data_IF_039872906304
#
_entry.id   IF_039872906304
#
_cell.length_a   1.000
_cell.length_b   1.000
_cell.length_c   1.000
_cell.angle_alpha   90.00
_cell.angle_beta   90.00
_cell.angle_gamma   90.00
#
_symmetry.space_group_name_H-M   'P 1'
#
loop_
_entity.id
_entity.type
_entity.pdbx_description
1 polymer ?
#
# COMPACT_ATOMS: atom_id res chain seq x y z
N UNK A 1 15.65 30.38 -11.60
CA UNK A 1 15.70 29.76 -12.92
C UNK A 1 16.81 29.91 -14.20
N UNK A 2 17.79 31.28 -13.33
CA UNK A 2 19.16 30.87 -13.65
C UNK A 2 20.22 30.21 -12.57
N UNK A 3 20.39 28.99 -12.27
CA UNK A 3 20.53 28.53 -11.67
C UNK A 3 21.00 26.55 -12.00
N UNK A 4 22.35 26.34 -12.17
CA UNK A 4 23.03 24.63 -12.59
C UNK A 4 21.99 23.85 -11.41
N UNK A 5 20.95 23.00 -12.11
CA UNK A 5 20.81 22.13 -11.10
C UNK A 5 21.32 20.34 -11.68
N UNK A 6 21.88 20.02 -10.68
CA UNK A 6 22.40 18.93 -10.54
C UNK A 6 21.84 17.95 -9.88
N UNK A 7 21.10 16.90 -10.04
CA UNK A 7 20.26 15.79 -9.49
C UNK A 7 21.35 14.67 -8.83
N UNK A 8 21.72 14.11 -8.31
CA UNK A 8 22.37 12.38 -7.84
C UNK A 8 21.45 11.66 -7.31
N UNK A 9 21.13 11.10 -8.56
CA UNK A 9 20.21 9.52 -7.81
C UNK A 9 20.57 8.44 -7.72
N UNK A 10 20.65 7.82 -6.58
CA UNK A 10 21.33 6.72 -6.12
C UNK A 10 21.24 5.20 -7.28
N UNK A 11 22.05 4.46 -7.63
CA UNK A 11 22.08 3.44 -8.26
C UNK A 11 21.01 2.60 -8.52
N UNK A 12 20.32 2.04 -9.33
CA UNK A 12 19.07 1.46 -9.81
C UNK A 12 19.78 0.01 -9.88
N UNK A 13 19.08 -1.01 -9.11
CA UNK A 13 19.57 -2.48 -9.33
C UNK A 13 20.16 -3.32 -8.27
N UNK A 14 19.78 -4.52 -7.97
CA UNK A 14 20.80 -5.36 -7.41
C UNK A 14 22.39 -5.28 -7.44
N UNK A 15 22.56 -5.57 -8.55
CA UNK A 15 23.82 -5.27 -9.31
C UNK A 15 24.42 -3.98 -8.87
N UNK A 16 24.20 -2.74 -9.24
CA UNK A 16 24.40 -1.55 -8.67
C UNK A 16 24.62 -1.30 -7.43
N UNK A 17 23.96 -1.44 -6.36
CA UNK A 17 24.00 -1.17 -5.09
C UNK A 17 24.55 -2.66 -4.61
N UNK A 18 25.02 -3.92 -4.94
CA UNK A 18 25.97 -4.60 -4.56
C UNK A 18 27.39 -4.13 -4.55
N UNK A 19 27.54 -3.46 -5.98
CA UNK A 19 29.07 -2.76 -6.54
C UNK A 19 29.08 -1.93 -5.35
N UNK A 20 28.50 -0.59 -5.06
CA UNK A 20 28.32 0.22 -4.38
C UNK A 20 28.60 -0.31 -2.85
N UNK A 21 27.99 -1.77 -2.12
CA UNK A 21 28.49 -1.59 -0.74
C UNK A 21 30.07 -1.99 -0.85
N UNK A 22 30.01 -2.88 -1.88
CA UNK A 22 31.23 -3.98 -1.70
C UNK A 22 32.68 -2.67 -2.36
N UNK A 23 32.20 -1.41 -3.05
CA UNK A 23 33.00 -0.73 -3.13
C UNK A 23 33.14 0.55 -2.12
N UNK A 24 32.49 0.43 -1.16
CA UNK A 24 32.88 1.04 0.35
C UNK A 24 33.67 -0.18 1.37
N UNK A 25 33.29 -1.39 1.20
CA UNK A 25 34.12 -2.15 2.18
C UNK A 25 36.00 -2.09 1.75
N UNK A 26 36.71 -2.10 2.53
CA UNK A 26 38.32 -1.40 2.44
C UNK A 26 38.65 -3.25 2.37
N UNK A 27 39.78 -3.22 2.09
CA UNK A 27 40.15 -5.01 2.11
C UNK A 27 40.45 -4.94 3.62
N UNK A 28 41.41 -3.94 4.59
CA UNK A 28 41.56 -4.02 6.00
C UNK A 28 40.44 -4.55 6.45
N UNK A 29 39.08 -3.49 6.17
CA UNK A 29 37.83 -4.22 6.95
C UNK A 29 37.53 -4.91 6.77
N UNK A 30 37.91 -5.75 5.51
CA UNK A 30 37.32 -7.50 4.87
C UNK A 30 38.32 -8.48 6.03
N UNK A 31 39.36 -7.89 6.04
CA UNK A 31 40.23 -8.88 6.93
C UNK A 31 40.09 -8.72 8.62
N UNK A 32 39.44 -7.66 8.92
CA UNK A 32 39.65 -7.75 10.16
C UNK A 32 38.90 -8.54 11.04
N UNK A 33 37.86 -9.60 10.75
CA UNK A 33 37.01 -10.76 11.19
C UNK A 33 37.81 -11.73 11.56
N UNK A 34 38.23 -12.34 12.77
CA UNK A 34 39.16 -13.62 12.94
C UNK A 34 38.24 -14.65 12.12
N UNK A 35 37.01 -15.00 12.23
CA UNK A 35 36.25 -15.73 11.06
C UNK A 35 35.93 -15.69 9.83
N UNK A 36 36.71 -15.45 8.69
CA UNK A 36 36.74 -15.02 7.47
C UNK A 36 36.07 -15.71 6.64
N UNK A 37 35.97 -16.76 6.60
CA UNK A 37 34.69 -17.35 6.09
C UNK A 37 33.12 -17.36 6.31
N UNK A 38 32.91 -17.22 7.80
CA UNK A 38 31.61 -17.29 7.80
C UNK A 38 31.27 -16.23 7.30
N UNK A 39 32.30 -14.66 8.00
CA UNK A 39 31.85 -13.06 7.67
C UNK A 39 31.88 -12.95 6.10
N UNK A 40 32.26 -13.60 5.16
CA UNK A 40 32.94 -13.18 3.97
C UNK A 40 30.96 -13.73 3.30
N UNK A 41 30.61 -14.99 3.31
CA UNK A 41 29.32 -15.18 2.94
C UNK A 41 28.32 -14.27 3.91
N UNK A 42 28.16 -14.24 5.42
CA UNK A 42 26.99 -12.96 5.73
C UNK A 42 27.23 -11.83 5.36
N UNK A 43 28.21 -11.41 5.17
CA UNK A 43 28.70 -9.99 4.72
C UNK A 43 27.72 -9.88 3.25
N UNK A 44 27.65 -10.72 2.50
CA UNK A 44 27.32 -10.58 1.26
C UNK A 44 25.81 -10.77 1.60
N UNK A 45 25.63 -11.54 2.34
CA UNK A 45 23.64 -11.99 2.47
C UNK A 45 23.25 -10.35 3.16
N UNK A 46 24.23 -9.80 3.72
CA UNK A 46 23.64 -8.48 4.21
C UNK A 46 23.95 -7.53 3.57
N UNK A 47 24.59 -7.13 2.74
CA UNK A 47 24.56 -6.33 1.56
C UNK A 47 23.59 -6.64 0.10
N UNK A 48 23.08 -8.07 0.11
CA UNK A 48 21.96 -8.51 -0.18
C UNK A 48 20.91 -7.92 -0.05
N UNK A 49 20.82 -8.22 1.80
CA UNK A 49 19.64 -7.85 1.79
C UNK A 49 19.03 -6.26 2.16
N UNK A 50 20.32 -5.68 2.17
CA UNK A 50 20.28 -4.18 2.63
C UNK A 50 19.78 -3.47 0.59
N UNK A 51 20.71 -4.32 -0.14
CA UNK A 51 20.40 -3.72 -1.46
C UNK A 51 18.31 -4.14 -2.29
N UNK A 52 18.11 -5.30 -1.45
CA UNK A 52 16.73 -5.78 -1.94
C UNK A 52 15.77 -4.70 -0.89
N UNK A 53 16.18 -4.07 0.25
CA UNK A 53 15.29 -3.30 0.82
C UNK A 53 15.38 -2.07 0.25
N UNK A 54 16.64 -1.66 -0.51
CA UNK A 54 16.61 -0.37 -0.94
C UNK A 54 15.57 -0.37 -2.62
N UNK A 55 16.16 -1.70 -3.14
CA UNK A 55 15.40 -1.33 -4.60
C UNK A 55 13.71 -1.76 -4.38
N UNK A 56 13.60 -2.84 -3.42
CA UNK A 56 12.06 -2.87 -3.17
C UNK A 56 10.90 -2.36 -3.51
N UNK A 57 11.51 -0.52 -2.90
CA UNK A 57 10.42 0.54 -2.88
C UNK A 57 10.40 0.52 -4.61
N UNK A 58 10.73 0.29 -5.25
CA UNK A 58 10.37 0.11 -7.48
C UNK A 58 8.89 -0.22 -7.02
N UNK A 59 8.36 -1.57 -6.20
CA UNK A 59 6.86 -2.16 -6.03
C UNK A 59 5.93 -1.24 -5.71
N UNK A 60 6.21 -0.04 -4.72
CA UNK A 60 5.15 0.55 -4.25
C UNK A 60 4.94 -0.29 -3.32
N UNK A 61 3.45 -0.05 -2.57
CA UNK A 61 2.78 -0.64 -1.77
C UNK A 61 2.68 -1.99 -1.97
N UNK A 62 3.20 -2.88 -2.92
CA UNK A 62 3.13 -4.10 -2.77
C UNK A 62 4.93 -4.73 -2.30
N UNK A 63 5.80 -3.56 -2.58
CA UNK A 63 6.95 -3.79 -1.71
C UNK A 63 6.96 -3.53 -0.22
N UNK A 64 6.49 -2.61 -0.17
CA UNK A 64 6.39 -2.22 1.32
C UNK A 64 5.52 -1.43 1.72
N UNK A 65 4.59 -1.18 2.61
CA UNK A 65 3.22 -0.48 2.87
C UNK A 65 3.75 1.59 2.47
N UNK A 66 4.52 1.46 3.38
CA UNK A 66 5.48 2.90 3.35
C UNK A 66 6.77 2.67 3.22
N UNK A 67 7.35 3.69 2.34
CA UNK A 67 8.57 4.07 1.92
C UNK A 67 9.72 4.77 2.92
N UNK A 68 10.21 3.60 3.15
CA UNK A 68 11.12 4.01 4.30
C UNK A 68 12.64 4.20 3.19
N UNK A 69 13.05 5.33 3.92
CA UNK A 69 14.95 5.76 3.69
C UNK A 69 16.11 4.55 4.62
N UNK A 70 16.08 3.48 4.03
CA UNK A 70 17.27 3.25 4.55
C UNK A 70 18.56 3.98 4.09
N UNK A 71 19.64 3.76 5.03
CA UNK A 71 21.29 4.78 4.69
C UNK A 71 22.25 3.79 4.74
N UNK A 72 23.98 4.17 4.54
CA UNK A 72 24.93 3.56 4.22
C UNK A 72 24.83 3.52 6.02
N UNK A 73 24.72 4.15 6.29
CA UNK A 73 24.47 3.95 8.13
C UNK A 73 24.11 2.67 8.33
N UNK A 74 23.28 2.41 8.41
CA UNK A 74 22.16 0.81 8.72
C UNK A 74 23.03 0.10 8.51
N UNK A 75 23.64 0.35 7.32
CA UNK A 75 24.58 -1.00 6.77
C UNK A 75 25.85 -1.21 7.57
N UNK A 76 26.28 0.47 7.37
CA UNK A 76 27.76 0.13 7.98
C UNK A 76 27.80 -0.46 9.77
N UNK A 77 26.89 -0.04 10.71
CA UNK A 77 26.43 -0.43 11.78
C UNK A 77 25.91 -1.94 11.96
N UNK A 78 25.34 -2.97 10.99
CA UNK A 78 25.05 -3.90 10.76
C UNK A 78 26.42 -5.06 10.81
N UNK A 79 27.53 -4.06 9.68
CA UNK A 79 28.36 -5.10 9.22
C UNK A 79 29.53 -5.01 10.89
N UNK A 80 29.45 -3.77 11.47
CA UNK A 80 30.12 -3.94 12.24
C UNK A 80 29.48 -4.86 13.60
N UNK A 81 28.49 -4.97 13.89
CA UNK A 81 27.61 -5.94 14.58
C UNK A 81 27.59 -7.69 14.48
N UNK A 82 28.03 -7.90 13.34
CA UNK A 82 28.58 -9.05 12.50
C UNK A 82 29.45 -9.24 12.52
N UNK A 83 30.61 -8.52 12.31
CA UNK A 83 32.23 -9.05 12.96
C UNK A 83 32.27 -9.15 14.64
N UNK A 84 31.62 -8.31 15.30
CA UNK A 84 32.07 -8.13 16.57
C UNK A 84 30.96 -9.70 17.58
N UNK A 85 29.97 -9.95 17.13
CA UNK A 85 29.28 -11.02 17.21
C UNK A 85 30.25 -12.70 16.55
N UNK A 86 30.40 -12.70 15.81
CA UNK A 86 31.48 -13.43 14.82
C UNK A 86 32.41 -13.89 15.34
N UNK A 87 33.25 -13.08 15.95
CA UNK A 87 34.55 -13.08 16.65
C UNK A 87 34.81 -13.18 18.05
N UNK A 88 32.99 -12.96 19.24
CA UNK A 88 32.62 -13.13 20.17
C UNK A 88 32.64 -14.51 20.80
N UNK A 89 32.05 -14.83 19.78
CA UNK A 89 31.20 -16.46 19.94
C UNK A 89 31.80 -17.46 19.35
N UNK A 90 32.23 -18.57 19.22
CA UNK A 90 32.47 -19.90 18.75
C UNK A 90 31.39 -20.02 17.87
N UNK A 91 29.87 -20.66 18.08
CA UNK A 91 28.61 -20.44 17.54
C UNK A 91 28.45 -19.37 16.92
N UNK A 92 28.01 -19.58 15.82
CA UNK A 92 26.92 -18.28 15.04
C UNK A 92 25.75 -17.93 15.47
N UNK A 93 25.86 -16.99 16.80
CA UNK A 93 24.53 -16.48 17.59
C UNK A 93 23.24 -15.85 16.43
N UNK A 94 22.36 -16.92 16.08
CA UNK A 94 21.92 -16.57 14.82
C UNK A 94 20.60 -15.46 15.01
N UNK A 95 19.75 -15.74 16.38
CA UNK A 95 18.77 -14.91 17.13
C UNK A 95 19.16 -13.46 17.32
N UNK A 96 20.04 -13.30 17.86
CA UNK A 96 21.00 -12.27 18.10
C UNK A 96 21.21 -11.59 17.15
N UNK A 97 22.15 -12.05 16.30
CA UNK A 97 22.19 -11.05 14.61
C UNK A 97 20.84 -11.12 14.13
N UNK A 98 19.86 -11.56 14.07
CA UNK A 98 18.33 -11.55 13.44
C UNK A 98 18.05 -10.36 14.01
N UNK A 99 17.83 -10.21 15.46
CA UNK A 99 16.98 -9.26 16.48
C UNK A 99 17.62 -7.95 16.18
N UNK A 100 19.28 -7.93 16.52
CA UNK A 100 20.12 -7.25 15.79
C UNK A 100 19.64 -5.48 14.88
N UNK A 101 20.07 -6.81 13.62
CA UNK A 101 19.80 -6.27 12.14
C UNK A 101 18.24 -5.92 11.51
N UNK A 102 17.18 -7.13 11.84
CA UNK A 102 15.86 -6.42 11.77
C UNK A 102 15.50 -5.83 11.99
N UNK A 103 15.42 -6.21 13.39
CA UNK A 103 14.66 -5.60 14.99
C UNK A 103 15.12 -4.32 15.30
N UNK A 104 16.51 -4.50 15.69
CA UNK A 104 16.67 -3.49 16.48
C UNK A 104 17.35 -1.64 15.50
N UNK A 105 17.83 -2.73 14.22
CA UNK A 105 18.95 -1.36 13.30
C UNK A 105 17.36 -0.74 12.45
N UNK A 106 17.18 -2.10 11.23
CA UNK A 106 16.46 -1.73 10.23
C UNK A 106 15.33 -1.42 10.54
N UNK A 107 14.61 -2.40 11.58
CA UNK A 107 13.65 -2.45 12.12
C UNK A 107 13.00 -0.69 13.28
N UNK A 108 14.10 -0.39 13.83
CA UNK A 108 13.88 1.23 14.20
C UNK A 108 13.70 2.22 13.61
N UNK A 109 14.07 1.90 11.90
CA UNK A 109 12.70 2.86 11.00
C UNK A 109 11.76 2.42 10.66
N UNK A 110 11.27 1.39 10.66
CA UNK A 110 9.78 0.35 10.02
C UNK A 110 9.14 0.59 11.22
N UNK A 111 7.95 1.43 10.59
CA UNK A 111 6.84 1.99 11.65
C UNK A 111 5.58 1.10 11.84
N UNK A 112 5.31 0.02 10.59
CA UNK A 112 4.43 -0.85 9.96
C UNK A 112 4.94 -1.98 11.04
N UNK A 113 4.18 -2.73 11.36
CA UNK A 113 4.39 -4.20 12.06
C UNK A 113 4.08 -5.41 10.44
N UNK A 114 3.73 -5.14 9.33
CA UNK A 114 3.48 -6.18 8.32
C UNK A 114 4.92 -6.15 7.51
N UNK A 115 5.14 -4.51 7.71
CA UNK A 115 6.35 -4.03 6.53
C UNK A 115 7.56 -4.51 7.83
N UNK A 116 7.53 -4.76 8.86
CA UNK A 116 8.84 -5.81 9.91
C UNK A 116 8.55 -6.86 9.35
N UNK A 117 7.77 -7.96 9.52
CA UNK A 117 7.29 -9.15 9.27
C UNK A 117 8.06 -9.14 7.67
N UNK A 118 7.70 -8.67 6.75
CA UNK A 118 8.71 -8.13 5.61
C UNK A 118 9.99 -8.42 5.85
N UNK A 119 10.64 -7.70 6.36
CA UNK A 119 12.29 -7.46 6.97
C UNK A 119 12.75 -8.46 7.30
N UNK A 120 11.77 -9.40 8.56
CA UNK A 120 12.07 -10.64 9.35
C UNK A 120 12.11 -11.52 8.36
N UNK A 121 11.02 -11.65 7.60
CA UNK A 121 11.27 -13.11 6.69
C UNK A 121 12.57 -12.98 5.81
N UNK A 122 13.06 -12.11 5.20
CA UNK A 122 14.13 -11.67 4.49
C UNK A 122 15.38 -12.32 5.26
N UNK A 123 15.32 -11.59 6.53
CA UNK A 123 16.84 -11.77 7.19
C UNK A 123 16.71 -13.24 7.51
N UNK A 124 15.92 -13.87 8.08
CA UNK A 124 15.61 -15.24 8.33
C UNK A 124 15.65 -16.37 7.42
N UNK A 125 15.62 -15.73 5.84
CA UNK A 125 15.95 -16.56 4.97
C UNK A 125 17.33 -16.51 4.75
N UNK A 126 17.97 -15.29 4.44
CA UNK A 126 19.12 -15.08 4.97
C UNK A 126 20.33 -15.35 5.78
N UNK A 127 19.75 -15.68 6.75
CA UNK A 127 20.86 -15.82 7.60
C UNK A 127 20.44 -16.98 8.02
N UNK A 128 20.99 -18.06 7.80
CA UNK A 128 20.67 -19.57 8.25
C UNK A 128 22.16 -20.43 8.48
N UNK A 129 22.08 -21.42 8.69
CA UNK A 129 23.15 -22.19 8.46
C UNK A 129 23.48 -22.99 7.15
N UNK A 130 22.41 -22.99 6.44
CA UNK A 130 22.58 -23.43 4.98
C UNK A 130 23.03 -22.55 4.01
N UNK A 131 23.12 -21.52 4.61
CA UNK A 131 23.32 -20.17 3.75
C UNK A 131 25.63 -20.09 4.14
N UNK A 132 25.76 -20.94 5.17
CA UNK A 132 27.16 -21.14 5.22
C UNK A 132 27.61 -22.46 4.60
N UNK A 133 26.91 -22.97 4.97
CA UNK A 133 27.23 -25.13 4.69
C UNK A 133 27.00 -25.12 3.24
N UNK A 134 25.73 -24.37 2.33
CA UNK A 134 25.09 -25.16 1.16
C UNK A 134 26.36 -24.30 0.02
N UNK A 135 27.09 -24.92 -0.86
CA UNK A 135 27.27 -24.48 -1.82
C UNK A 135 26.52 -23.60 -2.63
N UNK A 136 27.04 -22.11 -3.06
CA UNK A 136 26.01 -21.31 -3.61
C UNK A 136 24.63 -21.22 -3.48
N UNK A 137 24.60 -21.16 -1.82
CA UNK A 137 22.85 -21.12 -1.59
C UNK A 137 22.21 -20.01 -2.13
N UNK A 138 20.73 -20.69 -2.88
CA UNK A 138 19.91 -19.62 -3.70
C UNK A 138 19.03 -18.53 -2.18
N UNK A 139 19.47 -17.72 -2.56
CA UNK A 139 19.22 -16.04 -2.04
C UNK A 139 17.58 -15.87 -2.86
N UNK A 140 17.26 -16.22 -4.23
CA UNK A 140 16.02 -16.07 -4.80
C UNK A 140 15.44 -17.57 -5.39
N UNK A 141 14.63 -17.39 -5.66
CA UNK A 141 14.28 -18.83 -6.62
C UNK A 141 14.72 -18.37 -7.98
N UNK A 142 15.33 -17.24 -8.62
CA UNK A 142 16.23 -17.42 -9.77
C UNK A 142 17.62 -18.03 -9.44
N UNK A 143 17.65 -18.55 -10.02
CA UNK A 143 18.88 -19.17 -10.11
C UNK A 143 20.42 -18.54 -10.46
N UNK A 144 20.50 -17.54 -10.32
CA UNK A 144 21.47 -16.38 -10.65
C UNK A 144 21.73 -15.55 -9.17
N UNK A 145 21.00 -15.66 -8.54
CA UNK A 145 21.56 -15.12 -7.42
C UNK A 145 21.57 -16.54 -5.84
N UNK A 146 22.73 -15.88 -5.64
CA UNK A 146 23.52 -17.08 -4.75
C UNK A 146 24.41 -16.81 -3.71
N UNK A 147 24.43 -17.21 -3.05
CA UNK A 147 25.70 -16.87 -2.22
C UNK A 147 27.24 -17.26 -2.62
N UNK A 148 28.15 -16.80 -3.17
CA UNK A 148 29.32 -17.32 -3.58
C UNK A 148 29.79 -17.49 -2.08
N UNK A 149 31.14 -18.38 -2.72
CA UNK A 149 32.28 -19.16 -2.12
C UNK A 149 33.07 -18.52 -1.33
N UNK A 150 33.28 -18.88 -0.21
CA UNK A 150 34.68 -17.76 0.46
C UNK A 150 35.42 -17.63 -0.29
N UNK A 151 36.04 -16.09 -0.69
CA UNK A 151 37.48 -15.43 -1.72
C UNK A 151 37.64 -14.25 -1.04
N UNK A 152 38.20 -13.80 -2.32
CA UNK A 152 38.81 -12.56 -2.01
C UNK A 152 37.85 -11.56 -2.05
N UNK A 153 37.39 -9.75 -1.58
CA UNK A 153 36.41 -8.95 -1.86
C UNK A 153 36.46 -8.68 -3.52
N UNK A 154 37.84 -8.93 -4.38
CA UNK A 154 37.53 -8.81 -5.45
C UNK A 154 36.56 -10.03 -6.09
N UNK A 155 36.77 -11.20 -5.62
CA UNK A 155 35.99 -12.26 -6.23
C UNK A 155 34.39 -11.97 -6.04
N UNK A 156 33.96 -11.63 -5.42
CA UNK A 156 32.38 -10.67 -4.76
C UNK A 156 32.12 -9.69 -5.76
N UNK A 157 32.89 -9.06 -5.88
CA UNK A 157 33.02 -7.49 -6.78
C UNK A 157 32.60 -8.44 -8.29
N UNK A 158 33.28 -9.01 -8.73
CA UNK A 158 33.37 -9.93 -9.74
C UNK A 158 32.05 -10.85 -10.03
N UNK A 159 31.92 -11.21 -9.20
CA UNK A 159 30.30 -12.41 -9.46
C UNK A 159 29.17 -11.29 -8.83
N UNK A 160 29.18 -10.29 -8.54
CA UNK A 160 28.11 -8.94 -8.70
C UNK A 160 27.76 -8.13 -9.95
N UNK A 161 29.06 -8.58 -10.75
CA UNK A 161 29.37 -7.77 -12.41
C UNK A 161 28.85 -8.79 -13.14
N UNK A 162 28.56 -10.02 -12.15
CA UNK A 162 28.08 -11.32 -13.89
C UNK A 162 26.13 -11.19 -13.80
N UNK A 163 25.60 -10.17 -12.60
CA UNK A 163 24.19 -10.43 -12.42
C UNK A 163 23.51 -9.06 -13.23
N UNK A 164 22.54 -9.54 -13.63
CA UNK A 164 21.50 -9.13 -14.24
C UNK A 164 22.03 -7.58 -14.27
N UNK A 165 21.49 -6.46 -15.28
CA UNK A 165 21.45 -5.66 -15.10
C UNK A 165 19.70 -4.72 -14.84
N UNK A 166 19.00 -5.50 -15.02
CA UNK A 166 17.58 -5.91 -15.28
C UNK A 166 17.27 -6.95 -14.48
N UNK A 167 16.69 -6.26 -12.81
CA UNK A 167 16.31 -7.32 -11.68
C UNK A 167 14.55 -7.74 -11.94
N UNK A 168 14.17 -8.99 -12.19
CA UNK A 168 13.06 -9.68 -11.80
C UNK A 168 12.17 -9.31 -10.95
N UNK A 169 11.20 -9.24 -10.63
CA UNK A 169 10.45 -9.02 -9.23
C UNK A 169 10.61 -10.47 -8.52
N UNK A 170 10.97 -12.02 -8.76
CA UNK A 170 11.40 -13.03 -8.28
C UNK A 170 12.85 -12.54 -7.91
N UNK A 171 13.81 -12.17 -8.24
CA UNK A 171 14.78 -11.73 -7.50
C UNK A 171 14.78 -11.27 -5.94
N UNK A 172 13.59 -10.79 -5.82
CA UNK A 172 13.12 -9.91 -4.25
C UNK A 172 12.03 -10.59 -4.09
N UNK A 173 12.09 -11.63 -4.18
CA UNK A 173 11.03 -12.71 -3.44
C UNK A 173 9.43 -12.53 -4.05
N UNK A 174 8.81 -11.88 -4.91
CA UNK A 174 7.94 -10.86 -5.10
C UNK A 174 7.63 -11.64 -6.46
N UNK A 175 6.01 -12.07 -6.73
CA UNK A 175 5.35 -12.57 -7.40
C UNK A 175 5.59 -11.65 -9.46
N UNK A 176 5.60 -12.63 -10.44
CA UNK A 176 6.19 -11.50 -11.58
C UNK A 176 4.83 -10.57 -11.24
N UNK A 177 3.83 -10.63 -11.27
CA UNK A 177 2.79 -9.54 -11.39
C UNK A 177 3.10 -8.16 -10.74
N UNK A 178 4.01 -8.37 -9.69
CA UNK A 178 4.51 -6.92 -9.29
C UNK A 178 5.38 -6.26 -10.31
N UNK A 179 6.11 -6.76 -11.29
CA UNK A 179 6.84 -6.33 -12.52
C UNK A 179 5.33 -5.28 -13.26
N UNK A 180 4.53 -6.23 -13.48
CA UNK A 180 3.42 -5.93 -14.62
C UNK A 180 2.82 -4.68 -13.32
N UNK A 181 2.23 -4.52 -12.32
CA UNK A 181 1.77 -3.72 -12.02
C UNK A 181 2.80 -2.07 -11.40
N UNK A 182 4.45 -2.41 -11.26
CA UNK A 182 5.59 -1.30 -11.46
C UNK A 182 5.59 -0.60 -12.55
N UNK A 183 5.58 -1.18 -13.80
CA UNK A 183 5.30 -1.15 -15.55
C UNK A 183 4.18 -0.13 -15.77
N UNK A 184 2.70 -0.65 -15.16
CA UNK A 184 1.62 0.29 -15.20
C UNK A 184 1.85 1.45 -14.61
N UNK A 185 2.29 1.47 -13.23
CA UNK A 185 2.39 2.67 -12.49
C UNK A 185 3.47 3.64 -13.08
N UNK A 186 4.79 3.35 -13.16
CA UNK A 186 5.75 4.05 -13.93
C UNK A 186 4.89 4.59 -15.41
N UNK A 187 4.69 3.51 -15.96
CA UNK A 187 4.00 4.02 -17.34
C UNK A 187 2.58 5.37 -17.38
N UNK A 188 1.68 5.27 -16.23
CA UNK A 188 1.02 6.40 -16.22
C UNK A 188 1.53 7.49 -15.53
N UNK A 189 2.85 7.88 -14.92
CA UNK A 189 3.12 9.04 -14.04
C UNK A 189 4.06 9.46 -15.20
N UNK A 190 4.37 8.87 -15.86
CA UNK A 190 4.92 9.06 -17.27
C UNK A 190 3.69 9.98 -18.42
N UNK A 191 2.80 9.28 -18.31
CA UNK A 191 1.20 10.15 -19.04
C UNK A 191 1.45 10.83 -18.47
N UNK A 192 0.55 10.79 -17.23
CA UNK A 192 0.06 12.36 -16.54
C UNK A 192 1.50 13.39 -16.62
N UNK A 193 2.63 13.51 -16.79
CA UNK A 193 3.61 13.81 -16.82
C UNK A 193 3.36 14.97 -18.32
N UNK A 194 2.94 13.86 -19.16
CA UNK A 194 3.03 14.71 -20.56
C UNK A 194 1.67 15.47 -20.74
N UNK A 195 0.53 14.52 -19.90
CA UNK A 195 -0.45 15.38 -20.22
C UNK A 195 -0.26 16.79 -19.54
N UNK A 196 -0.11 16.66 -18.57
CA UNK A 196 0.32 18.36 -17.79
C UNK A 196 1.25 19.00 -18.66
N UNK A 197 2.33 18.74 -19.70
CA UNK A 197 2.84 19.71 -19.98
C UNK A 197 2.12 19.72 -21.88
N UNK A 198 1.25 19.36 -21.89
CA UNK A 198 -0.10 19.52 -22.82
C UNK A 198 -0.67 21.04 -22.81
N UNK A 199 -0.57 21.98 -23.82
CA UNK A 199 -1.39 23.37 -23.54
C UNK A 199 -2.75 23.16 -23.14
N UNK A 200 -3.05 23.54 -21.82
CA UNK A 200 -4.38 23.55 -21.72
C UNK A 200 -5.30 23.71 -23.19
N UNK A 201 -5.77 22.98 -23.63
CA UNK A 201 -6.63 23.25 -24.86
C UNK A 201 -7.45 23.96 -24.71
N UNK A 202 -7.54 25.04 -25.58
CA UNK A 202 -8.06 25.92 -26.27
C UNK A 202 -9.11 25.25 -27.19
N UNK A 203 -9.74 24.38 -26.97
CA UNK A 203 -10.51 23.65 -27.58
C UNK A 203 -11.21 24.20 -29.29
N UNK A 204 -9.84 23.87 -30.37
CA UNK A 204 -10.74 24.32 -31.35
C UNK A 204 -12.01 23.49 -32.08
N UNK A 205 -13.05 22.55 -30.98
CA UNK A 205 -13.97 22.22 -31.86
C UNK A 205 -14.94 22.35 -30.49
N UNK A 206 -16.24 22.79 -31.35
CA UNK A 206 -17.57 22.92 -30.88
C UNK A 206 -18.13 22.98 -29.74
N UNK A 207 -17.73 22.21 -28.55
CA UNK A 207 -18.49 22.24 -26.66
C UNK A 207 -16.86 22.86 -26.23
N UNK A 208 -17.38 23.59 -25.24
CA UNK A 208 -16.58 24.76 -24.67
C UNK A 208 -16.41 23.11 -23.20
N UNK A 209 -14.59 23.73 -22.95
CA UNK A 209 -14.69 22.50 -21.42
C UNK A 209 -15.93 22.83 -20.29
N UNK A 210 -16.36 24.21 -19.95
CA UNK A 210 -17.71 24.68 -19.68
C UNK A 210 -19.29 23.51 -19.40
N UNK A 211 -19.54 23.53 -21.09
CA UNK A 211 -20.19 22.57 -21.55
C UNK A 211 -20.14 21.16 -21.44
N UNK A 212 -19.24 20.43 -20.91
CA UNK A 212 -18.25 19.16 -21.09
C UNK A 212 -18.73 19.39 -19.70
N UNK A 213 -18.58 19.91 -18.34
CA UNK A 213 -18.44 19.59 -16.92
C UNK A 213 -19.75 19.87 -16.44
N UNK A 214 -20.68 21.04 -17.41
CA UNK A 214 -21.90 21.32 -17.06
C UNK A 214 -22.88 19.65 -17.72
N UNK A 215 -22.61 19.01 -18.55
CA UNK A 215 -23.31 17.63 -18.77
C UNK A 215 -22.69 16.75 -17.54
N UNK A 216 -21.29 16.39 -17.58
CA UNK A 216 -20.86 15.63 -16.44
C UNK A 216 -21.70 15.71 -14.88
N UNK A 217 -21.64 17.36 -14.74
CA UNK A 217 -22.42 17.18 -13.44
C UNK A 217 -23.62 17.69 -12.75
N UNK A 218 -24.33 17.36 -14.62
CA UNK A 218 -25.94 16.89 -14.68
C UNK A 218 -26.05 15.53 -14.45
N UNK A 219 -25.25 14.68 -15.05
CA UNK A 219 -25.32 12.95 -15.33
C UNK A 219 -25.13 12.55 -13.41
N UNK A 220 -24.05 13.10 -13.12
CA UNK A 220 -23.91 13.07 -11.55
C UNK A 220 -25.29 13.57 -10.92
N UNK A 221 -25.69 14.12 -10.95
CA UNK A 221 -26.62 14.71 -10.26
C UNK A 221 -27.99 13.93 -10.41
N UNK A 222 -27.82 13.50 -11.55
CA UNK A 222 -29.23 12.25 -12.35
C UNK A 222 -29.29 11.40 -11.50
N UNK A 223 -27.87 10.70 -11.51
CA UNK A 223 -27.66 9.13 -10.90
C UNK A 223 -27.55 8.75 -9.40
N UNK A 224 -27.01 10.06 -8.97
CA UNK A 224 -26.57 9.77 -7.08
C UNK A 224 -27.87 10.26 -6.54
N UNK A 225 -28.41 9.53 -5.74
CA UNK A 225 -29.90 9.47 -5.23
C UNK A 225 -29.52 10.57 -3.95
N UNK A 226 -30.47 10.62 -3.55
CA UNK A 226 -31.16 11.72 -2.69
C UNK A 226 -30.84 11.25 -1.41
N UNK A 227 -30.35 12.14 -0.22
CA UNK A 227 -29.97 12.01 0.98
C UNK A 227 -31.32 11.09 1.74
N UNK A 228 -31.20 9.92 2.89
CA UNK A 228 -32.43 9.41 3.65
C UNK A 228 -32.80 10.62 4.58
N UNK A 229 -33.43 10.14 5.02
CA UNK A 229 -34.16 10.88 6.36
C UNK A 229 -34.11 10.20 7.42
N UNK A 230 -33.25 10.28 8.13
CA UNK A 230 -32.66 9.63 8.71
C UNK A 230 -33.40 9.56 10.33
N UNK A 231 -34.53 10.02 10.60
CA UNK A 231 -35.27 10.20 11.38
C UNK A 231 -36.47 8.89 11.22
N UNK A 232 -36.85 9.22 10.02
CA UNK A 232 -37.72 7.63 9.43
C UNK A 232 -37.17 6.22 9.79
N UNK A 233 -35.64 6.45 9.19
CA UNK A 233 -34.89 4.76 9.05
C UNK A 233 -34.66 4.51 11.02
N UNK A 234 -34.21 5.84 11.36
CA UNK A 234 -34.33 5.16 13.31
C UNK A 234 -35.95 4.89 13.65
N UNK A 235 -36.48 5.42 13.34
CA UNK A 235 -37.80 5.20 13.76
C UNK A 235 -38.17 3.10 13.09
N UNK A 236 -38.36 3.27 11.74
CA UNK A 236 -38.45 1.65 11.20
C UNK A 236 -37.51 0.53 11.53
N UNK A 237 -36.81 1.29 12.23
CA UNK A 237 -35.60 0.01 13.20
C UNK A 237 -35.55 0.08 14.71
N UNK A 238 -36.43 0.95 15.21
CA UNK A 238 -36.45 1.19 16.52
C UNK A 238 -36.25 -0.01 17.34
N UNK A 239 -37.09 -1.08 16.61
CA UNK A 239 -37.70 -2.25 17.58
C UNK A 239 -36.32 -3.40 17.99
N UNK A 240 -35.64 -3.01 17.55
CA UNK A 240 -34.20 -3.96 17.51
C UNK A 240 -32.81 -3.07 17.93
N UNK A 241 -32.46 -2.87 19.19
CA UNK A 241 -31.27 -2.01 19.38
C UNK A 241 -30.06 -3.12 19.54
N UNK A 242 -29.84 -3.69 18.88
CA UNK A 242 -28.69 -4.01 17.79
C UNK A 242 -27.63 -3.52 18.28
N UNK A 243 -26.50 -3.49 17.94
CA UNK A 243 -25.49 -2.80 17.66
C UNK A 243 -25.05 -2.40 16.28
N UNK A 244 -25.37 -3.39 15.32
CA UNK A 244 -25.22 -3.70 14.13
C UNK A 244 -26.46 -2.15 13.56
N UNK A 245 -27.33 -2.29 13.84
CA UNK A 245 -28.43 -0.58 13.78
C UNK A 245 -27.69 0.37 13.81
N UNK A 246 -27.01 0.55 14.61
CA UNK A 246 -26.14 2.17 15.10
C UNK A 246 -25.28 1.97 14.11
N UNK A 247 -24.34 1.00 13.91
CA UNK A 247 -23.03 1.10 12.93
C UNK A 247 -24.30 1.85 11.54
N UNK A 248 -25.66 1.12 11.08
CA UNK A 248 -26.07 1.69 9.88
C UNK A 248 -26.58 2.95 10.00
N UNK A 249 -27.03 3.28 10.91
CA UNK A 249 -27.37 4.70 11.35
C UNK A 249 -26.01 5.90 10.89
N UNK A 250 -25.10 5.50 11.80
CA UNK A 250 -24.13 6.36 11.63
C UNK A 250 -23.22 6.36 10.21
N UNK A 251 -23.53 5.27 9.37
CA UNK A 251 -23.09 4.92 8.15
C UNK A 251 -24.21 5.96 7.25
N UNK A 252 -25.06 6.13 7.74
CA UNK A 252 -26.10 6.79 6.72
C UNK A 252 -26.29 8.42 6.78
N UNK A 253 -25.60 8.14 8.12
CA UNK A 253 -25.31 10.06 8.35
C UNK A 253 -24.15 10.23 7.77
N UNK A 254 -23.35 9.61 7.67
CA UNK A 254 -21.78 10.00 6.24
C UNK A 254 -22.19 9.51 5.75
N UNK A 255 -22.79 9.44 5.10
CA UNK A 255 -23.15 9.22 3.49
C UNK A 255 -23.99 10.62 3.33
N UNK A 256 -25.73 10.94 4.24
CA UNK A 256 -25.82 11.94 3.76
C UNK A 256 -25.29 12.94 3.76
N UNK A 257 -24.27 13.20 4.96
CA UNK A 257 -23.00 14.67 4.68
C UNK A 257 -22.40 14.72 3.70
N UNK A 258 -21.79 13.35 2.86
CA UNK A 258 -21.82 13.36 1.64
C UNK A 258 -22.64 13.71 0.20
N UNK A 259 -23.52 13.54 0.47
CA UNK A 259 -24.57 13.53 -0.40
C UNK A 259 -25.32 14.47 -0.78
N UNK A 260 -25.67 15.46 0.52
CA UNK A 260 -25.53 16.88 0.35
C UNK A 260 -24.57 17.28 -0.25
N UNK A 261 -22.92 17.06 0.39
CA UNK A 261 -21.84 18.08 -0.18
C UNK A 261 -22.34 18.19 -1.73
N UNK A 262 -22.05 16.84 -2.22
CA UNK A 262 -22.15 16.76 -3.46
C UNK A 262 -23.17 17.84 -4.40
N UNK A 263 -24.52 17.01 -3.94
CA UNK A 263 -25.57 17.82 -4.70
C UNK A 263 -25.32 19.33 -5.08
N UNK A 264 -24.94 20.37 -3.41
CA UNK A 264 -24.45 21.39 -3.14
C UNK A 264 -23.50 22.09 -4.33
N UNK A 265 -22.41 21.14 -3.90
CA UNK A 265 -21.29 21.71 -4.61
C UNK A 265 -21.59 21.50 -6.17
N UNK A 266 -22.20 20.52 -7.07
CA UNK A 266 -22.81 20.46 -8.52
C UNK A 266 -22.96 21.13 -8.94
N UNK A 267 -24.80 21.57 -7.96
CA UNK A 267 -25.20 23.16 -8.09
C UNK A 267 -24.88 24.44 -8.14
N UNK A 268 -23.78 24.47 -7.02
CA UNK A 268 -22.88 26.08 -6.70
C UNK A 268 -22.01 25.82 -8.42
N UNK A 269 -21.57 25.01 -8.80
CA UNK A 269 -20.47 24.59 -9.68
C UNK A 269 -21.05 25.18 -11.14
N UNK A 270 -22.01 24.52 -11.48
CA UNK A 270 -23.19 24.77 -12.48
C UNK A 270 -23.28 26.39 -12.49
N UNK A 271 -23.69 26.82 -11.39
CA UNK A 271 -24.26 28.52 -11.27
C UNK A 271 -23.00 29.12 -11.16
N UNK A 272 -21.69 28.81 -10.94
CA UNK A 272 -20.97 29.83 -11.13
C UNK A 272 -19.94 29.57 -12.38
N UNK A 273 -20.37 28.49 -13.20
CA UNK A 273 -20.43 28.62 -14.51
C UNK A 273 -20.73 29.33 -15.72
N UNK A 274 -22.11 29.62 -14.95
CA UNK A 274 -23.32 30.61 -15.66
C UNK A 274 -22.47 31.69 -15.33
N UNK A 275 -22.11 32.12 -14.15
CA UNK A 275 -21.25 33.22 -13.70
C UNK A 275 -22.59 34.20 -12.51
N UNK A 276 -23.71 33.22 -12.12
CA UNK A 276 -24.61 33.23 -11.24
C UNK A 276 -24.32 33.12 -9.64
N UNK A 277 -23.04 32.49 -9.43
CA UNK A 277 -22.41 32.31 -8.07
C UNK A 277 -20.95 32.55 -8.32
N UNK A 278 -20.44 33.68 -7.25
CA UNK A 278 -19.09 33.47 -7.19
C UNK A 278 -18.15 32.21 -7.48
N UNK A 279 -17.00 32.42 -8.27
CA UNK A 279 -16.02 30.86 -8.56
C UNK A 279 -15.27 31.71 -7.36
N UNK A 280 -15.57 30.23 -6.33
CA UNK A 280 -14.01 30.23 -5.13
C UNK A 280 -13.54 29.30 -5.44
N UNK A 281 -12.25 29.21 -4.80
CA UNK A 281 -11.51 28.05 -4.61
C UNK A 281 -11.83 26.84 -5.03
N UNK A 282 -12.86 26.44 -3.75
CA UNK A 282 -13.52 24.73 -3.41
C UNK A 282 -14.13 24.80 -4.69
N UNK A 283 -14.54 25.63 -5.62
CA UNK A 283 -15.62 25.26 -6.74
C UNK A 283 -14.46 25.46 -7.91
N UNK A 284 -13.59 26.03 -8.07
CA UNK A 284 -12.44 26.04 -9.28
C UNK A 284 -12.07 24.30 -9.00
N UNK A 285 -11.46 24.41 -8.30
CA UNK A 285 -10.73 22.89 -7.41
C UNK A 285 -11.58 21.93 -8.40
N UNK A 286 -13.37 21.74 -8.18
CA UNK A 286 -13.85 20.63 -8.16
C UNK A 286 -14.22 20.79 -9.82
N UNK A 287 -14.06 22.01 -10.34
CA UNK A 287 -14.34 22.52 -11.90
C UNK A 287 -13.37 21.64 -12.56
N UNK A 288 -12.13 21.83 -11.94
CA UNK A 288 -10.88 21.18 -13.17
C UNK A 288 -10.73 20.40 -12.40
N UNK A 289 -10.86 19.23 -11.48
CA UNK A 289 -10.91 17.62 -11.16
C UNK A 289 -12.36 17.38 -12.04
N UNK A 290 -13.22 17.69 -12.28
CA UNK A 290 -14.21 17.24 -13.33
C UNK A 290 -14.06 16.97 -14.48
N UNK A 291 -12.84 18.51 -14.65
CA UNK A 291 -12.71 18.49 -16.02
C UNK A 291 -11.85 17.63 -16.88
N UNK A 292 -11.08 17.15 -15.64
CA UNK A 292 -9.76 16.26 -15.52
C UNK A 292 -9.98 14.82 -15.54
N UNK A 293 -11.53 14.53 -15.10
CA UNK A 293 -12.05 12.91 -15.53
C UNK A 293 -11.37 12.30 -13.74
N UNK A 294 -11.15 13.20 -12.66
CA UNK A 294 -10.81 13.03 -11.18
C UNK A 294 -12.01 13.40 -10.38
N UNK A 295 -11.70 12.42 -9.33
CA UNK A 295 -12.51 12.95 -8.05
C UNK A 295 -12.16 14.08 -7.37
N UNK A 296 -12.88 14.97 -6.85
CA UNK A 296 -12.53 16.30 -6.21
C UNK A 296 -11.90 15.70 -4.71
N UNK A 297 -11.21 16.55 -4.52
CA UNK A 297 -10.84 16.53 -2.98
C UNK A 297 -11.61 16.46 -1.61
N UNK A 298 -12.43 17.47 -1.75
CA UNK A 298 -14.04 17.79 -0.94
C UNK A 298 -14.51 16.25 -0.77
N UNK A 299 -14.54 15.49 -1.76
CA UNK A 299 -15.79 14.76 -2.02
C UNK A 299 -14.81 12.94 -1.64
N UNK A 300 -13.39 13.22 -1.37
CA UNK A 300 -12.87 12.21 -0.81
C UNK A 300 -12.77 11.80 0.68
N UNK A 301 -13.08 12.95 1.62
CA UNK A 301 -13.23 12.67 2.58
C UNK A 301 -13.87 12.09 3.30
N UNK A 302 -15.21 11.12 2.57
CA UNK A 302 -15.98 10.19 3.33
C UNK A 302 -15.36 8.53 3.72
N UNK A 303 -14.73 8.50 2.27
CA UNK A 303 -13.50 7.37 1.77
C UNK A 303 -13.11 7.76 0.76
N UNK A 304 -11.47 7.15 0.92
CA UNK A 304 -10.11 6.81 0.20
C UNK A 304 -10.93 6.01 -1.26
N UNK A 305 -10.36 6.74 -2.06
CA UNK A 305 -10.34 6.52 -3.47
C UNK A 305 -9.21 6.49 -4.54
N UNK A 306 -8.80 5.57 -5.38
CA UNK A 306 -8.33 6.11 -6.31
C UNK A 306 -9.00 5.78 -7.99
N UNK A 307 -10.30 5.77 -8.26
CA UNK A 307 -11.37 5.10 -8.77
C UNK A 307 -11.21 7.06 -9.75
N UNK A 308 -11.42 6.81 -10.95
CA UNK A 308 -11.43 7.80 -12.08
C UNK A 308 -13.11 8.25 -11.47
N UNK A 309 -13.53 9.32 -12.14
CA UNK A 309 -14.93 9.99 -11.77
C UNK A 309 -15.98 9.11 -11.53
N UNK A 310 -16.10 8.64 -13.03
CA UNK A 310 -17.24 7.94 -13.63
C UNK A 310 -17.38 6.36 -13.05
N UNK A 311 -16.35 5.60 -12.67
CA UNK A 311 -16.13 4.26 -11.77
C UNK A 311 -16.35 4.89 -10.33
N UNK A 312 -15.94 5.61 -9.83
CA UNK A 312 -16.33 6.38 -8.45
C UNK A 312 -18.14 6.40 -8.25
N UNK A 313 -18.57 7.14 -9.15
CA UNK A 313 -20.17 6.99 -8.95
C UNK A 313 -20.40 6.32 -9.04
N UNK A 314 -20.00 5.50 -9.95
CA UNK A 314 -20.54 4.07 -9.77
C UNK A 314 -20.79 3.19 -8.83
N UNK A 315 -19.23 3.33 -7.93
CA UNK A 315 -19.07 2.75 -7.05
C UNK A 315 -20.02 3.53 -5.67
N UNK A 316 -20.30 4.78 -5.70
CA UNK A 316 -20.88 5.80 -4.57
C UNK A 316 -22.74 4.82 -4.57
N UNK A 317 -23.03 4.79 -6.05
CA UNK A 317 -24.56 3.97 -6.07
C UNK A 317 -24.63 3.05 -5.55
N UNK A 318 -23.61 1.88 -5.50
CA UNK A 318 -23.89 0.76 -5.62
C UNK A 318 -23.56 0.81 -4.20
N UNK A 319 -22.57 1.71 -2.93
CA UNK A 319 -22.78 1.63 -1.64
C UNK A 319 -24.26 2.35 -1.23
N UNK A 320 -24.98 3.15 -1.63
CA UNK A 320 -26.15 3.75 -1.36
C UNK A 320 -27.05 2.58 -1.34
N UNK A 321 -27.07 1.61 -2.80
CA UNK A 321 -28.04 0.96 -2.93
C UNK A 321 -27.98 -0.13 -1.78
N UNK A 322 -27.30 -1.04 -1.31
CA UNK A 322 -26.53 -1.54 -0.30
C UNK A 322 -27.24 -1.01 0.36
N UNK A 323 -27.12 0.37 1.23
CA UNK A 323 -27.74 0.73 2.54
C UNK A 323 -28.96 1.06 2.25
N UNK A 324 -29.48 1.40 1.14
CA UNK A 324 -30.56 0.86 1.09
C UNK A 324 -31.81 -0.32 1.53
N UNK A 325 -31.00 -1.39 0.62
CA UNK A 325 -31.36 -2.12 0.71
C UNK A 325 -31.69 -3.12 2.39
N UNK A 326 -30.27 -2.96 3.01
CA UNK A 326 -30.68 -2.84 4.79
C UNK A 326 -31.34 -2.25 4.92
N UNK A 327 -31.77 -1.07 4.81
CA UNK A 327 -32.47 0.27 5.93
C UNK A 327 -34.21 -0.49 5.30
N UNK A 328 -34.67 -1.14 4.15
CA UNK A 328 -35.59 -1.07 3.36
C UNK A 328 -35.83 -3.12 3.97
N UNK A 329 -35.00 -3.64 4.00
CA UNK A 329 -34.99 -4.92 4.71
C UNK A 329 -34.75 -5.53 5.92
N UNK A 330 -34.17 -6.69 5.82
CA UNK A 330 -33.89 -7.43 6.89
C UNK A 330 -31.94 -7.05 7.11
N UNK A 331 -31.20 -7.84 8.09
CA UNK A 331 -30.04 -7.70 8.11
C UNK A 331 -29.34 -8.64 7.03
N UNK A 332 -28.11 -8.07 6.14
CA UNK A 332 -27.47 -8.45 4.66
C UNK A 332 -26.99 -9.76 4.98
N UNK A 333 -27.03 -10.89 4.68
CA UNK A 333 -26.35 -11.89 4.69
C UNK A 333 -24.57 -11.88 3.95
N UNK A 334 -24.90 -10.96 3.26
CA UNK A 334 -22.98 -11.29 2.59
C UNK A 334 -22.89 -9.21 3.20
N UNK A 335 -22.05 -8.85 3.41
CA UNK A 335 -21.63 -7.28 3.68
C UNK A 335 -20.56 -6.54 3.54
N UNK A 336 -20.49 -5.84 2.45
CA UNK A 336 -19.50 -5.13 1.67
C UNK A 336 -18.97 -4.72 2.66
N UNK A 337 -17.23 -5.23 3.21
CA UNK A 337 -16.88 -4.60 3.98
C UNK A 337 -16.23 -3.17 3.51
N UNK A 338 -15.65 -2.86 2.50
CA UNK A 338 -14.85 -1.73 1.84
C UNK A 338 -16.00 -0.90 1.22
N UNK A 339 -17.24 -1.10 1.74
CA UNK A 339 -18.17 -0.54 1.15
C UNK A 339 -18.85 0.52 2.57
N UNK A 340 -18.45 0.38 3.33
CA UNK A 340 -18.37 0.84 4.76
C UNK A 340 -17.21 2.40 4.81
N UNK A 341 -18.08 3.34 5.61
CA UNK A 341 -17.04 4.53 5.75
C UNK A 341 -16.13 4.08 6.95
N UNK A 342 -16.93 3.60 8.03
CA UNK A 342 -15.90 2.99 8.94
C UNK A 342 -16.15 1.28 9.11
N UNK A 343 -15.42 0.41 8.62
CA UNK A 343 -15.51 -0.86 8.67
C UNK A 343 -14.64 -1.47 10.03
N UNK A 344 -13.96 -1.10 10.59
CA UNK A 344 -13.77 -1.30 12.04
C UNK A 344 -14.98 -1.45 13.44
N UNK A 345 -16.07 0.18 13.08
CA UNK A 345 -16.77 -0.35 13.63
C UNK A 345 -17.89 -0.96 13.27
N UNK A 346 -18.20 -1.54 12.09
CA UNK A 346 -18.92 -3.06 11.38
C UNK A 346 -18.53 -4.19 12.43
N UNK A 347 -17.04 -4.28 12.26
CA UNK A 347 -16.73 -5.45 12.93
C UNK A 347 -16.70 -5.53 14.39
N UNK A 348 -16.44 -4.13 15.21
CA UNK A 348 -16.91 -4.41 16.83
C UNK A 348 -18.01 -4.58 17.00
N UNK A 349 -19.33 -3.62 16.11
CA UNK A 349 -20.57 -4.31 16.34
C UNK A 349 -20.75 -5.80 16.02
N UNK A 350 -20.08 -6.56 15.19
CA UNK A 350 -20.69 -8.09 15.08
C UNK A 350 -19.97 -8.49 16.50
N UNK A 351 -18.91 -8.28 16.69
CA UNK A 351 -18.42 -8.85 17.89
C UNK A 351 -19.43 -8.61 19.57
N UNK A 352 -19.93 -6.83 19.30
CA UNK A 352 -20.59 -7.04 20.46
C UNK A 352 -22.26 -8.09 20.19
N UNK A 353 -22.60 -8.01 19.11
CA UNK A 353 -23.64 -8.54 19.07
C UNK A 353 -23.71 -9.98 19.37
N UNK A 354 -22.28 -10.62 18.54
CA UNK A 354 -22.22 -12.25 18.97
C UNK A 354 -22.28 -12.26 20.40
N UNK A 355 -20.92 -11.52 21.22
CA UNK A 355 -20.96 -11.76 22.43
C UNK A 355 -22.46 -11.81 23.48
N UNK A 356 -22.68 -10.80 23.25
CA UNK A 356 -24.67 -10.66 23.65
C UNK A 356 -25.36 -11.57 23.82
N UNK A 357 -24.85 -12.23 22.30
CA UNK A 357 -25.71 -13.35 22.30
C UNK A 357 -25.56 -14.68 22.60
N UNK A 358 -24.21 -14.88 22.67
CA UNK A 358 -23.23 -16.11 23.50
C UNK A 358 -23.10 -16.18 25.28
N UNK A 359 -23.69 -14.94 25.73
CA UNK A 359 -23.29 -14.45 27.20
C UNK A 359 -21.94 -14.36 27.35
N UNK A 360 -20.75 -14.12 26.72
CA UNK A 360 -19.74 -14.29 26.90
C UNK A 360 -19.12 -12.64 26.92
N UNK A 361 -17.86 -12.40 27.52
CA UNK A 361 -17.19 -10.87 27.12
C UNK A 361 -16.63 -10.87 26.26
N UNK A 362 -16.89 -9.72 25.72
CA UNK A 362 -16.63 -9.31 23.93
C UNK A 362 -14.96 -9.31 24.04
N UNK A 363 -13.99 -9.67 24.96
CA UNK A 363 -12.11 -9.31 25.34
C UNK A 363 -12.09 -10.84 24.76
N UNK A 364 -12.69 -11.84 25.61
CA UNK A 364 -13.29 -13.48 24.81
C UNK A 364 -12.91 -13.42 23.17
N UNK A 365 -13.36 -12.83 22.94
CA UNK A 365 -13.43 -12.93 21.24
C UNK A 365 -12.16 -12.61 20.10
N UNK A 366 -11.87 -13.49 19.79
CA UNK A 366 -11.47 -13.34 18.28
C UNK A 366 -11.67 -13.67 16.90
N UNK A 367 -11.11 -12.91 15.93
CA UNK A 367 -11.65 -13.15 14.36
C UNK A 367 -11.00 -14.29 14.25
N UNK A 368 -11.67 -15.42 13.65
CA UNK A 368 -11.64 -16.72 12.93
C UNK A 368 -11.33 -16.38 11.06
N UNK A 369 -10.83 -17.06 10.42
CA UNK A 369 -11.21 -17.07 8.70
C UNK A 369 -11.25 -17.94 7.83
N UNK A 370 -12.21 -18.46 7.75
CA UNK A 370 -12.32 -19.77 6.74
C UNK A 370 -12.59 -19.15 5.19
N UNK A 371 -11.88 -20.18 4.59
CA UNK A 371 -11.65 -20.16 3.19
C UNK A 371 -13.18 -20.74 2.16
N UNK A 372 -14.09 -19.75 2.20
CA UNK A 372 -15.39 -20.26 1.40
C UNK A 372 -15.37 -20.17 -0.05
N UNK A 373 -15.48 -21.24 -0.69
CA UNK A 373 -15.13 -21.40 -2.22
C UNK A 373 -16.58 -21.24 -2.43
N UNK A 374 -17.32 -20.28 -2.46
CA UNK A 374 -18.79 -19.74 -2.80
C UNK A 374 -18.84 -18.47 -3.60
N UNK A 375 -19.88 -18.56 -4.14
CA UNK A 375 -19.89 -16.41 -4.84
C UNK A 375 -21.27 -16.35 -4.25
N UNK A 376 -21.00 -14.99 -3.77
CA UNK A 376 -21.82 -13.99 -2.86
C UNK A 376 -23.49 -14.95 -3.19
N UNK A 377 -23.83 -14.43 -4.34
CA UNK A 377 -25.05 -14.95 -4.53
C UNK A 377 -25.53 -16.96 -4.16
N UNK A 378 -24.79 -17.01 -3.82
CA UNK A 378 -25.14 -18.78 -3.76
C UNK A 378 -25.06 -19.24 -1.77
N UNK A 379 -24.64 -18.01 -1.79
CA UNK A 379 -24.65 -17.43 0.25
C UNK A 379 -25.95 -17.33 1.00
N UNK A 380 -26.67 -18.21 0.90
CA UNK A 380 -28.12 -18.17 1.40
C UNK A 380 -28.40 -18.23 2.57
N UNK A 381 -27.48 -18.54 3.75
CA UNK A 381 -27.88 -18.64 5.26
C UNK A 381 -26.42 -17.60 5.89
N UNK A 382 -26.91 -17.24 6.82
CA UNK A 382 -26.17 -16.54 7.87
C UNK A 382 -25.14 -17.18 8.19
N UNK A 383 -23.85 -16.83 9.16
CA UNK A 383 -22.66 -17.57 9.77
C UNK A 383 -23.73 -18.07 11.23
N UNK A 384 -23.47 -19.62 11.38
CA UNK A 384 -23.91 -20.35 12.27
C UNK A 384 -23.17 -19.91 13.93
N UNK A 385 -22.31 -19.18 13.70
CA UNK A 385 -21.68 -18.69 15.09
C UNK A 385 -21.45 -16.84 14.38
#
# INVERSE_FOLDING_TARGET
>A
QNSVKITNEPPRGLRANLLRMYSTVTEESYGECRTAHKYSKLLFCLAYFHSVLLERRKFQTLGLNIPYDFNDTDFAVSDDLLKTYLDEYEEVPWDALKYLISEANYGGRVTDELDRRVLNSYLHQFYCEDALNVPNYPLSTMTQYFVPEHGTLQSFRDYAVTLPTVDQAEAFGQHPNADISYMIHDSKTILESLVSLLPAASSSGGATTDDLVTTVLDELMSTVPHEWNLENVQKAKADDPSALHVVLFQEVERYNVLLKKLHATCEATKKGIKGLVVMSAELDDIFNAVAAGRVPDAWKKTYPSVKPLGSWMRDLVQRVDELNAWISGTYPKVYWLSGYTYPTGFLTAVLQTTARRNTIPIDTLSWDFSIINLDESEITQQPKE
#
